data_IF_169886679059
#
_entry.id   IF_169886679059
#
_cell.length_a   1.000
_cell.length_b   1.000
_cell.length_c   1.000
_cell.angle_alpha   90.00
_cell.angle_beta   90.00
_cell.angle_gamma   90.00
#
_symmetry.space_group_name_H-M   'P 1'
#
loop_
_entity.id
_entity.type
_entity.pdbx_description
1 polymer ?
#
# COMPACT_ATOMS: atom_id res chain seq x y z
N UNK A 1 -18.15 -27.46 7.37
CA UNK A 1 -17.37 -26.93 8.04
C UNK A 1 -16.34 -26.28 6.74
N UNK A 2 -17.03 -24.54 6.46
CA UNK A 2 -16.45 -23.97 5.32
C UNK A 2 -15.14 -23.11 5.93
N UNK A 3 -14.32 -23.32 5.07
CA UNK A 3 -12.84 -22.56 5.33
C UNK A 3 -12.74 -20.86 4.77
N UNK A 4 -13.94 -20.19 4.59
CA UNK A 4 -14.30 -19.19 3.76
C UNK A 4 -13.54 -17.93 5.01
N UNK A 5 -13.46 -18.10 6.36
CA UNK A 5 -13.36 -17.02 6.94
C UNK A 5 -12.21 -16.37 7.69
N UNK A 6 -11.25 -17.41 7.78
CA UNK A 6 -9.69 -16.97 8.28
C UNK A 6 -8.65 -16.49 6.74
N UNK A 7 -8.77 -16.23 5.84
CA UNK A 7 -7.83 -16.10 4.83
C UNK A 7 -7.26 -14.59 4.92
N UNK A 8 -6.10 -14.00 4.81
CA UNK A 8 -5.69 -12.03 4.95
C UNK A 8 -5.10 -12.28 3.51
N UNK A 9 -5.59 -11.52 2.54
CA UNK A 9 -4.37 -10.97 1.39
C UNK A 9 -3.18 -10.63 1.79
N UNK A 10 -2.31 -11.04 0.83
CA UNK A 10 -1.14 -10.76 1.41
C UNK A 10 0.09 -10.10 0.19
N UNK A 11 1.03 -9.23 0.01
CA UNK A 11 1.19 -9.27 -1.22
C UNK A 11 3.09 -9.07 -0.92
N UNK A 12 3.93 -9.36 -1.81
CA UNK A 12 5.26 -9.78 -1.61
C UNK A 12 5.80 -8.90 -3.23
N UNK A 13 6.94 -7.90 -2.62
CA UNK A 13 7.14 -7.20 -3.95
C UNK A 13 9.17 -7.43 -4.06
N UNK A 14 9.34 -6.80 -5.04
CA UNK A 14 10.76 -6.30 -4.76
C UNK A 14 10.85 -5.22 -6.02
N UNK A 15 11.99 -4.45 -6.32
CA UNK A 15 12.55 -3.59 -7.27
C UNK A 15 13.30 -5.03 -8.50
N UNK A 16 13.40 -4.39 -9.45
CA UNK A 16 13.98 -5.32 -10.44
C UNK A 16 14.80 -4.21 -11.09
N UNK A 17 16.18 -4.51 -11.47
CA UNK A 17 17.25 -4.24 -12.89
C UNK A 17 17.34 -5.05 -13.66
N UNK A 18 17.10 -4.34 -15.03
CA UNK A 18 17.42 -5.31 -16.10
C UNK A 18 16.96 -6.60 -16.02
N UNK A 19 15.71 -6.73 -15.53
CA UNK A 19 15.07 -8.09 -15.43
C UNK A 19 15.97 -8.96 -14.48
N UNK A 20 16.75 -8.08 -13.39
CA UNK A 20 17.35 -8.90 -12.11
C UNK A 20 16.91 -8.53 -10.97
N UNK A 21 16.45 -9.28 -9.81
CA UNK A 21 15.99 -9.23 -9.09
C UNK A 21 17.21 -8.20 -8.00
N UNK A 22 16.54 -6.74 -7.56
CA UNK A 22 17.79 -6.28 -6.83
C UNK A 22 17.44 -6.38 -5.23
N UNK A 23 16.20 -5.22 -4.80
CA UNK A 23 16.25 -5.06 -3.75
C UNK A 23 14.31 -5.83 -3.67
N UNK A 24 14.58 -6.55 -2.37
CA UNK A 24 13.20 -7.03 -1.56
C UNK A 24 13.17 -6.74 -0.24
N UNK A 25 12.36 -7.04 0.64
CA UNK A 25 12.10 -6.65 1.72
C UNK A 25 13.23 -7.03 3.14
N UNK A 26 13.55 -8.06 2.86
CA UNK A 26 14.85 -8.22 3.55
C UNK A 26 15.93 -7.42 3.36
N UNK A 27 16.49 -7.08 1.77
CA UNK A 27 17.24 -5.62 1.70
C UNK A 27 17.03 -4.79 1.64
N UNK A 28 15.84 -4.40 1.64
CA UNK A 28 15.66 -2.95 2.32
C UNK A 28 15.66 -2.75 4.06
N UNK A 29 15.52 -3.88 4.69
CA UNK A 29 15.79 -3.58 6.11
C UNK A 29 16.90 -3.71 5.83
N UNK A 30 18.22 -4.32 5.46
CA UNK A 30 19.20 -3.78 5.42
C UNK A 30 19.84 -3.03 5.11
N UNK A 31 19.52 -2.31 4.06
CA UNK A 31 20.02 -0.97 3.98
C UNK A 31 19.30 0.46 5.34
N UNK A 32 18.25 -0.16 5.20
CA UNK A 32 17.58 0.74 6.70
C UNK A 32 18.43 1.04 7.96
N UNK A 33 18.48 -0.69 8.33
CA UNK A 33 19.47 -0.56 9.51
C UNK A 33 21.15 -0.22 9.30
N UNK A 34 21.64 -0.29 8.17
CA UNK A 34 22.93 0.62 8.01
C UNK A 34 23.03 2.16 7.80
N UNK A 35 21.14 2.52 7.34
CA UNK A 35 21.42 3.85 7.47
C UNK A 35 20.96 4.40 8.64
N UNK A 36 20.48 3.89 9.76
CA UNK A 36 20.46 3.77 11.26
C UNK A 36 21.88 3.93 11.97
N UNK A 37 22.43 2.45 11.79
CA UNK A 37 23.22 2.40 12.42
C UNK A 37 24.79 3.02 12.15
N UNK A 38 25.02 3.07 10.85
CA UNK A 38 26.09 3.76 10.34
C UNK A 38 27.36 2.24 10.58
N UNK A 39 26.83 1.23 10.18
CA UNK A 39 28.20 0.15 10.38
C UNK A 39 27.41 -1.57 9.97
N UNK A 40 27.94 -1.63 9.11
CA UNK A 40 27.29 -3.19 8.79
C UNK A 40 27.56 -4.20 9.71
N UNK A 41 28.70 -4.46 10.33
CA UNK A 41 28.51 -5.27 11.77
C UNK A 41 27.17 -4.83 12.87
N UNK A 42 26.97 -3.76 13.49
CA UNK A 42 25.70 -3.36 14.20
C UNK A 42 24.81 -3.82 13.39
N UNK A 43 24.16 -3.32 12.15
CA UNK A 43 23.17 -3.81 11.30
C UNK A 43 22.86 -5.04 11.12
N UNK A 44 23.85 -6.11 10.62
CA UNK A 44 23.80 -7.66 11.12
C UNK A 44 23.65 -8.00 12.40
N UNK A 45 23.82 -7.44 13.08
CA UNK A 45 23.55 -7.73 14.67
C UNK A 45 22.41 -7.78 14.95
N UNK A 46 21.74 -6.23 14.53
CA UNK A 46 20.06 -5.79 14.66
C UNK A 46 19.05 -6.43 14.34
N UNK A 47 19.88 -7.19 12.88
CA UNK A 47 18.73 -7.86 12.12
C UNK A 47 18.85 -9.45 12.27
N UNK A 48 19.75 -9.90 13.37
CA UNK A 48 20.02 -11.26 14.01
C UNK A 48 20.34 -12.12 12.86
N UNK A 49 20.73 -11.49 11.65
CA UNK A 49 21.52 -11.97 10.26
C UNK A 49 23.16 -11.95 10.97
N UNK A 50 24.05 -12.71 10.05
CA UNK A 50 25.36 -13.05 9.79
C UNK A 50 26.12 -11.84 8.86
N UNK A 51 26.94 -11.20 9.56
CA UNK A 51 27.72 -10.25 8.43
C UNK A 51 27.76 -10.92 7.11
N UNK A 52 28.36 -11.89 7.15
CA UNK A 52 28.96 -12.66 6.17
C UNK A 52 27.64 -12.93 5.05
N UNK A 53 26.32 -12.87 5.37
CA UNK A 53 24.53 -12.88 4.87
C UNK A 53 24.55 -11.51 4.29
N UNK A 54 24.47 -10.59 5.23
CA UNK A 54 24.57 -9.02 4.96
C UNK A 54 25.48 -8.30 4.08
N UNK A 55 27.14 -8.65 4.10
CA UNK A 55 27.66 -8.75 2.75
C UNK A 55 27.06 -9.06 1.66
N UNK A 56 26.88 -10.54 1.36
CA UNK A 56 27.26 -11.20 -0.29
C UNK A 56 25.55 -10.68 -0.14
N UNK A 57 24.87 -10.15 0.33
CA UNK A 57 23.60 -9.77 -0.06
C UNK A 57 23.89 -8.17 -1.20
N UNK A 58 24.19 -7.04 -0.05
CA UNK A 58 24.62 -5.92 -0.92
C UNK A 58 25.55 -6.39 -2.19
N UNK A 59 26.82 -7.02 -2.00
CA UNK A 59 27.05 -7.62 -3.39
C UNK A 59 26.52 -8.13 -4.19
N UNK A 60 25.71 -8.92 -4.22
CA UNK A 60 24.48 -9.55 -5.56
C UNK A 60 23.51 -7.92 -5.80
N UNK A 61 23.49 -6.96 -5.34
CA UNK A 61 22.68 -5.96 -5.49
C UNK A 61 23.50 -4.89 -6.85
N UNK A 62 24.74 -5.06 -5.88
CA UNK A 62 26.20 -3.72 -6.77
C UNK A 62 25.96 -4.49 -7.97
N UNK A 63 26.63 -6.20 -7.78
CA UNK A 63 26.82 -6.39 -9.33
C UNK A 63 25.56 -6.47 -9.84
N UNK A 64 24.40 -6.62 -9.71
CA UNK A 64 22.79 -6.43 -10.66
C UNK A 64 23.14 -4.83 -11.40
N UNK A 65 23.26 -3.76 -10.25
CA UNK A 65 23.17 -2.32 -10.99
C UNK A 65 24.49 -1.91 -11.45
N UNK A 66 25.28 -2.70 -11.10
CA UNK A 66 26.99 -2.03 -11.84
C UNK A 66 27.18 -0.79 -10.84
N UNK A 67 27.11 -0.61 -9.70
CA UNK A 67 27.05 0.56 -8.73
C UNK A 67 27.32 0.35 -7.61
N UNK A 68 27.96 1.05 -6.58
CA UNK A 68 27.93 0.69 -5.11
C UNK A 68 26.83 1.39 -4.15
N UNK A 69 26.24 0.84 -3.96
CA UNK A 69 24.86 1.21 -2.62
C UNK A 69 25.36 1.63 -1.71
N UNK A 70 26.48 0.83 -0.88
CA UNK A 70 26.80 1.37 0.40
C UNK A 70 28.59 1.36 0.25
N UNK A 71 29.00 2.71 0.96
CA UNK A 71 30.11 3.07 1.08
C UNK A 71 30.65 2.53 2.36
N UNK A 72 31.71 1.52 2.24
CA UNK A 72 32.38 1.04 3.58
C UNK A 72 33.81 1.88 3.89
N UNK A 73 34.11 2.17 5.12
CA UNK A 73 35.87 2.45 5.26
C UNK A 73 35.58 0.96 6.38
N UNK A 74 37.05 1.01 6.52
CA UNK A 74 38.05 -0.10 7.76
C UNK A 74 37.96 0.42 8.16
N UNK A 75 37.96 -0.05 9.49
CA UNK A 75 38.52 0.41 10.65
C UNK A 75 39.78 -0.54 10.83
N UNK A 76 40.39 0.52 12.32
CA UNK A 76 41.90 0.12 12.57
C UNK A 76 41.93 -0.67 13.45
N UNK A 77 43.24 -1.31 14.18
CA UNK A 77 43.35 -2.36 15.39
C UNK A 77 42.25 -2.09 16.64
N UNK A 78 41.65 -1.46 16.57
CA UNK A 78 40.77 -1.03 17.51
C UNK A 78 39.20 -0.52 17.24
N UNK A 79 38.90 -1.55 16.38
CA UNK A 79 37.44 -1.23 15.42
C UNK A 79 37.43 -0.26 14.75
N UNK A 80 35.48 0.61 14.93
CA UNK A 80 35.54 1.66 14.25
C UNK A 80 35.45 1.69 12.74
N UNK A 81 35.06 0.37 11.71
CA UNK A 81 34.85 0.33 10.49
C UNK A 81 33.21 0.99 10.78
N UNK A 82 32.79 1.65 9.16
CA UNK A 82 31.56 2.53 9.26
C UNK A 82 31.40 1.99 7.98
N UNK A 83 30.02 2.21 7.76
CA UNK A 83 28.85 1.65 6.44
C UNK A 83 27.90 3.05 6.35
N UNK A 84 27.58 3.66 5.37
CA UNK A 84 26.72 4.63 4.83
C UNK A 84 25.95 3.98 3.45
N UNK A 85 24.97 4.19 3.03
CA UNK A 85 24.40 4.01 1.67
C UNK A 85 24.54 5.61 1.13
N UNK A 86 25.06 5.06 0.16
CA UNK A 86 25.26 6.07 -1.34
C UNK A 86 24.21 6.73 -1.72
N UNK A 87 24.22 7.29 -2.38
CA UNK A 87 23.09 8.82 -3.15
C UNK A 87 22.24 7.25 -3.60
N UNK A 88 22.78 6.33 -4.56
CA UNK A 88 21.78 5.20 -5.31
C UNK A 88 21.18 4.41 -4.50
N UNK A 89 22.25 4.04 -3.01
CA UNK A 89 21.61 2.87 -2.00
C UNK A 89 20.29 3.78 -1.38
N UNK A 90 20.45 4.97 -1.04
CA UNK A 90 19.48 5.67 -0.41
C UNK A 90 18.22 6.44 -1.22
N UNK A 91 18.05 6.33 -2.70
CA UNK A 91 16.75 6.06 -3.54
C UNK A 91 16.21 4.67 -3.91
N UNK A 92 17.01 4.00 -3.71
CA UNK A 92 16.71 2.41 -3.62
C UNK A 92 15.87 2.54 -2.81
N UNK A 93 16.03 2.43 -1.20
CA UNK A 93 15.87 2.45 0.04
C UNK A 93 13.97 3.30 0.31
N UNK A 94 14.25 4.50 -0.77
CA UNK A 94 13.46 5.28 -0.77
C UNK A 94 12.36 4.94 -1.67
N UNK A 95 12.36 4.31 -2.71
CA UNK A 95 12.01 3.92 -3.93
C UNK A 95 10.53 2.54 -3.15
N UNK A 96 11.34 1.83 -3.10
CA UNK A 96 11.16 0.17 -1.96
C UNK A 96 9.73 0.85 -0.85
N UNK A 97 10.34 1.66 0.01
CA UNK A 97 9.52 2.25 1.30
C UNK A 97 8.45 3.06 0.54
N UNK A 98 8.66 3.97 -0.69
CA UNK A 98 6.84 4.45 -1.08
C UNK A 98 6.28 3.16 -1.53
N UNK A 99 6.48 2.65 -2.73
CA UNK A 99 5.64 1.43 -2.94
C UNK A 99 5.74 0.08 -1.74
N UNK A 100 5.97 0.11 -0.84
CA UNK A 100 5.37 -0.53 0.08
C UNK A 100 4.52 -0.13 0.97
N UNK A 101 4.58 1.15 0.61
CA UNK A 101 3.79 2.27 1.63
C UNK A 101 2.42 1.67 0.36
N UNK A 102 2.39 2.29 -0.90
CA UNK A 102 0.78 2.57 -1.54
C UNK A 102 0.31 0.83 -1.56
N UNK A 103 1.08 -0.03 -1.71
CA UNK A 103 0.69 -1.37 -1.86
C UNK A 103 0.23 -1.94 -0.22
N UNK A 104 0.43 -1.50 0.73
CA UNK A 104 0.02 -1.92 1.76
C UNK A 104 -1.52 -1.11 2.39
N UNK A 105 -1.49 0.11 1.88
CA UNK A 105 -2.92 0.88 1.33
C UNK A 105 -3.66 -0.04 0.19
N UNK A 106 -3.30 -0.30 -0.88
CA UNK A 106 -4.33 -1.05 -1.54
C UNK A 106 -4.82 -2.57 -1.07
N UNK A 107 -3.67 -3.39 -0.50
CA UNK A 107 -3.71 -4.89 0.13
C UNK A 107 -5.04 -3.92 1.28
N UNK A 108 -4.62 -3.40 2.27
CA UNK A 108 -5.70 -3.04 3.39
C UNK A 108 -7.07 -2.61 3.15
N UNK A 109 -7.26 -1.54 1.86
CA UNK A 109 -8.41 -1.47 0.96
C UNK A 109 -9.29 -2.47 0.79
N UNK A 110 -8.53 -3.46 -0.06
CA UNK A 110 -9.62 -4.63 -0.21
C UNK A 110 -9.25 -5.18 1.08
N UNK A 111 -9.17 -5.54 2.10
CA UNK A 111 -9.61 -5.85 3.29
C UNK A 111 -11.24 -5.21 3.89
N UNK A 112 -11.12 -4.04 3.81
CA UNK A 112 -12.24 -3.41 3.67
C UNK A 112 -13.23 -3.33 2.80
N UNK A 113 -12.92 -4.05 1.62
CA UNK A 113 -13.80 -4.08 1.08
C UNK A 113 -14.64 -5.44 0.88
N UNK A 114 -13.78 -6.65 1.63
CA UNK A 114 -14.68 -7.87 2.14
C UNK A 114 -15.57 -6.98 3.41
N UNK A 115 -15.17 -6.09 4.19
CA UNK A 115 -15.72 -5.89 5.44
C UNK A 115 -16.10 -4.30 5.30
N UNK A 116 -17.20 -3.66 4.84
CA UNK A 116 -17.93 -2.32 4.51
C UNK A 116 -17.94 -1.25 5.45
N UNK A 117 -16.96 -1.29 6.37
CA UNK A 117 -17.17 -0.66 7.48
C UNK A 117 -16.91 0.91 7.15
N UNK A 118 -17.68 1.59 6.24
CA UNK A 118 -17.18 2.75 5.84
C UNK A 118 -16.68 4.31 5.63
N UNK A 119 -15.30 4.18 7.02
CA UNK A 119 -14.63 5.05 7.71
C UNK A 119 -13.68 5.36 6.59
N UNK A 120 -12.64 4.87 6.42
CA UNK A 120 -11.24 4.57 6.29
C UNK A 120 -11.09 5.60 4.59
N UNK A 121 -11.65 4.89 3.63
CA UNK A 121 -11.22 5.36 1.61
C UNK A 121 -12.64 6.20 1.66
N UNK A 122 -13.32 6.67 2.38
CA UNK A 122 -14.60 7.91 1.71
C UNK A 122 -13.91 8.93 2.37
N UNK A 123 -13.36 9.77 1.17
CA UNK A 123 -12.88 11.19 1.46
C UNK A 123 -13.88 12.15 1.56
N UNK A 124 -15.12 11.87 0.59
CA UNK A 124 -16.14 12.52 -0.01
C UNK A 124 -17.18 11.71 0.47
N UNK A 125 -18.22 12.45 1.33
CA UNK A 125 -19.22 12.14 1.61
C UNK A 125 -21.10 13.17 1.59
N UNK A 126 -22.05 12.56 1.09
CA UNK A 126 -23.06 13.60 1.43
C UNK A 126 -23.99 12.47 1.23
N UNK A 127 -24.75 13.47 2.38
CA UNK A 127 -26.05 12.95 2.98
C UNK A 127 -27.20 13.32 2.21
N UNK A 128 -28.23 12.47 2.43
CA UNK A 128 -29.76 12.88 1.37
C UNK A 128 -30.38 11.79 1.45
N UNK A 129 -31.88 12.33 1.16
CA UNK A 129 -32.79 11.39 0.92
C UNK A 129 -32.97 10.27 0.08
N UNK A 130 -33.51 9.15 -0.20
CA UNK A 130 -33.76 8.50 -1.01
C UNK A 130 -35.44 8.74 -1.82
N UNK A 131 -35.36 8.89 -3.01
CA UNK A 131 -36.33 9.76 -3.51
C UNK A 131 -37.02 8.79 -4.77
N UNK A 132 -36.21 7.74 -5.29
CA UNK A 132 -36.52 6.91 -6.08
C UNK A 132 -35.36 5.71 -6.21
N UNK A 133 -36.02 4.05 -6.21
CA UNK A 133 -35.32 3.07 -6.66
C UNK A 133 -35.79 2.56 -7.68
N UNK A 134 -34.81 2.27 -9.02
CA UNK A 134 -35.29 1.33 -10.24
C UNK A 134 -34.44 0.61 -10.49
N UNK A 135 -35.29 -0.53 -10.54
CA UNK A 135 -34.66 -2.00 -10.48
C UNK A 135 -34.96 -2.70 -11.99
N UNK A 136 -33.84 -2.30 -12.47
CA UNK A 136 -33.65 -2.94 -14.09
C UNK A 136 -32.65 -3.80 -14.25
N UNK A 137 -32.67 -4.94 -14.96
CA UNK A 137 -31.95 -5.90 -15.16
C UNK A 137 -31.45 -6.97 -13.99
N UNK A 138 -29.68 -6.76 -13.61
CA UNK A 138 -29.08 -6.88 -12.79
C UNK A 138 -28.10 -5.74 -11.98
N UNK A 139 -29.28 -4.09 -12.60
CA UNK A 139 -28.84 -3.26 -11.76
C UNK A 139 -29.94 -2.20 -11.37
N UNK A 140 -29.32 -1.44 -10.55
CA UNK A 140 -30.46 -0.38 -9.66
C UNK A 140 -29.78 0.80 -10.15
N UNK A 141 -30.76 1.86 -10.03
CA UNK A 141 -30.54 2.92 -9.91
C UNK A 141 -31.19 3.51 -8.61
N UNK A 142 -30.40 4.54 -7.52
CA UNK A 142 -30.72 4.65 -6.89
C UNK A 142 -30.81 6.50 -6.75
N UNK A 143 -32.10 6.87 -6.46
CA UNK A 143 -31.45 8.62 -6.72
C UNK A 143 -31.82 9.13 -5.37
N UNK A 144 -30.95 10.14 -5.21
CA UNK A 144 -31.17 10.81 -3.94
C UNK A 144 -31.04 12.26 -3.77
N UNK A 145 -31.87 12.82 -3.13
CA UNK A 145 -31.98 14.15 -2.91
C UNK A 145 -30.92 14.83 -1.53
N UNK A 146 -29.97 15.84 -2.26
CA UNK A 146 -29.23 16.04 -0.97
C UNK A 146 -29.72 17.16 -0.22
N UNK A 147 -29.25 17.76 0.96
CA UNK A 147 -29.43 19.10 1.73
C UNK A 147 -29.41 20.26 0.51
N UNK A 148 -29.00 20.16 -0.89
CA UNK A 148 -28.49 21.29 -1.66
C UNK A 148 -29.55 21.15 -2.73
N UNK A 149 -30.41 22.13 -3.92
CA UNK A 149 -31.38 21.60 -4.52
C UNK A 149 -30.34 21.22 -5.72
N UNK A 150 -29.26 19.78 -5.25
CA UNK A 150 -29.35 18.47 -6.27
C UNK A 150 -29.56 17.25 -6.05
N UNK A 151 -29.65 16.30 -6.95
CA UNK A 151 -29.98 15.09 -6.88
C UNK A 151 -28.42 14.43 -7.27
N UNK A 152 -28.23 13.29 -6.65
CA UNK A 152 -27.20 12.17 -7.00
C UNK A 152 -28.32 10.88 -7.62
N UNK A 153 -27.84 10.22 -8.83
CA UNK A 153 -28.04 8.65 -8.71
C UNK A 153 -26.97 7.90 -8.97
N UNK A 154 -26.87 7.10 -8.06
CA UNK A 154 -26.14 6.02 -7.73
C UNK A 154 -27.21 4.43 -8.55
N UNK A 155 -25.61 4.26 -9.38
CA UNK A 155 -25.62 2.99 -10.16
C UNK A 155 -24.86 1.81 -9.55
N UNK A 156 -25.75 0.89 -9.21
CA UNK A 156 -25.07 -0.28 -8.01
C UNK A 156 -25.84 -1.48 -8.83
N UNK A 157 -25.18 -2.33 -8.82
CA UNK A 157 -26.07 -4.12 -9.00
C UNK A 157 -27.14 -4.38 -7.75
N UNK A 158 -27.78 -4.98 -8.62
CA UNK A 158 -28.75 -5.48 -7.91
C UNK A 158 -28.67 -5.92 -6.35
N UNK A 159 -28.05 -6.82 -6.28
CA UNK A 159 -28.10 -7.25 -5.53
C UNK A 159 -27.45 -6.70 -4.14
N UNK A 160 -26.49 -5.82 -4.21
CA UNK A 160 -25.80 -4.42 -3.23
C UNK A 160 -27.30 -3.69 -3.10
N UNK A 161 -27.89 -3.53 -3.66
CA UNK A 161 -29.47 -2.46 -3.36
C UNK A 161 -30.14 -3.23 -3.12
N UNK A 162 -30.07 -4.98 -3.03
CA UNK A 162 -31.33 -5.60 -1.86
C UNK A 162 -30.74 -5.89 -0.81
N UNK A 163 -29.39 -6.42 -0.51
CA UNK A 163 -28.55 -5.85 0.59
C UNK A 163 -28.54 -5.10 1.46
N UNK A 164 -28.75 -3.58 1.04
CA UNK A 164 -28.75 -2.54 2.01
C UNK A 164 -30.11 -2.34 1.88
N UNK A 165 -31.65 -3.19 2.18
CA UNK A 165 -32.25 -3.07 2.12
C UNK A 165 -33.21 -1.52 2.07
N UNK A 166 -32.63 -0.99 0.88
CA UNK A 166 -33.37 0.82 0.94
C UNK A 166 -34.87 1.32 0.81
N UNK A 167 -35.21 1.66 1.26
CA UNK A 167 -36.66 2.24 0.71
C UNK A 167 -36.39 4.22 0.57
N UNK A 168 -37.86 3.76 -0.42
CA UNK A 168 -37.56 5.39 -0.86
C UNK A 168 -38.29 6.41 0.42
N UNK A 169 -37.94 7.37 1.37
CA UNK A 169 -37.90 8.42 2.30
C UNK A 169 -36.60 7.85 3.14
N UNK A 170 -35.58 6.97 2.93
CA UNK A 170 -34.73 6.52 3.98
C UNK A 170 -33.87 7.57 3.53
N UNK A 171 -32.90 7.90 4.90
CA UNK A 171 -31.88 8.61 4.96
C UNK A 171 -30.24 8.08 4.77
N UNK A 172 -29.49 8.57 4.18
CA UNK A 172 -28.53 7.86 3.18
C UNK A 172 -27.51 8.65 3.36
N UNK A 173 -26.26 8.02 3.70
CA UNK A 173 -24.80 8.59 3.28
C UNK A 173 -24.12 8.20 2.05
N UNK A 174 -23.97 8.79 1.25
CA UNK A 174 -23.63 8.54 -0.22
C UNK A 174 -21.73 8.60 0.07
N UNK A 175 -21.00 7.40 -0.14
CA UNK A 175 -19.75 7.48 -0.20
C UNK A 175 -19.22 7.84 -1.35
N UNK A 176 -18.45 8.81 -1.98
CA UNK A 176 -17.73 8.85 -2.72
C UNK A 176 -16.34 8.57 -2.58
N UNK A 177 -15.56 7.86 -3.13
CA UNK A 177 -13.91 8.03 -3.68
C UNK A 177 -13.73 8.99 -4.29
N UNK A 178 -12.14 9.00 -3.95
CA UNK A 178 -11.76 10.63 -4.00
C UNK A 178 -10.96 10.56 -5.44
N UNK A 179 -10.37 9.16 -5.85
CA UNK A 179 -10.02 8.65 -7.04
C UNK A 179 -11.08 8.83 -8.22
N UNK A 180 -12.12 8.63 -8.02
CA UNK A 180 -13.39 8.41 -9.22
C UNK A 180 -13.75 9.81 -9.14
N UNK A 181 -13.43 10.70 -8.76
CA UNK A 181 -14.25 12.16 -9.25
C UNK A 181 -12.73 12.90 -10.16
N UNK A 182 -13.28 13.12 -11.51
CA UNK A 182 -12.40 14.04 -12.39
C UNK A 182 -13.00 15.43 -12.30
N UNK A 183 -11.97 16.78 -12.43
CA UNK A 183 -12.74 18.06 -12.47
C UNK A 183 -12.32 18.47 -13.73
N UNK A 184 -12.88 18.86 -14.63
CA UNK A 184 -13.20 19.51 -16.55
C UNK A 184 -13.12 21.09 -15.98
N UNK A 185 -12.37 21.68 -16.79
CA UNK A 185 -12.81 23.18 -17.18
C UNK A 185 -13.75 23.15 -18.20
#
# INVERSE_FOLDING_TARGET
MTTQEEHKPSCKMWIEYKGKPVLGKGGAEILEAISTENSLSKAAVKLRMSYRYVWNYLQKIQKAIGEPIVETRKGGKHGGGGAQLTPLGKSLLLEYKQLESYLNKVVSDMEHWKHPDMKNSVKNSLKGKVTAIEKSGETAKVKVELATPAAVTVLMPRKTAEGLALKVGDEVEIAIEATGVMTAK
#
